data_IF_545100313355
#
_entry.id   IF_545100313355
#
_cell.length_a   1.000
_cell.length_b   1.000
_cell.length_c   1.000
_cell.angle_alpha   90.00
_cell.angle_beta   90.00
_cell.angle_gamma   90.00
#
_symmetry.space_group_name_H-M   'P 1'
#
loop_
_entity.id
_entity.type
_entity.pdbx_description
1 polymer ?
#
# COMPACT_ATOMS: atom_id res chain seq x y z
N UNK A 1 12.40 2.11 19.88
CA UNK A 1 11.55 1.51 18.53
C UNK A 1 10.29 2.63 18.14
N UNK A 2 11.10 3.42 17.35
CA UNK A 2 10.18 4.78 17.14
C UNK A 2 8.76 4.58 16.16
N UNK A 3 7.61 4.37 16.81
CA UNK A 3 6.77 4.72 16.42
C UNK A 3 6.13 6.13 15.43
N UNK A 4 6.67 5.72 14.01
CA UNK A 4 6.68 6.99 13.33
C UNK A 4 5.23 6.95 13.10
N UNK A 5 4.32 7.72 13.89
CA UNK A 5 3.10 8.39 13.39
C UNK A 5 3.01 8.44 11.86
N UNK A 6 3.10 7.85 10.78
CA UNK A 6 2.43 7.49 9.17
C UNK A 6 2.45 5.87 9.11
N UNK A 7 3.53 5.15 9.19
CA UNK A 7 3.69 3.96 8.62
C UNK A 7 2.29 2.92 8.92
N UNK A 8 2.14 3.04 7.53
CA UNK A 8 0.73 1.94 7.36
C UNK A 8 -0.18 2.53 6.54
N UNK A 9 -1.41 2.14 6.90
CA UNK A 9 -2.98 2.68 6.09
C UNK A 9 -3.03 4.38 7.09
N UNK A 10 -3.72 5.23 6.10
CA UNK A 10 -4.21 6.38 6.63
C UNK A 10 -5.30 6.28 5.43
N UNK A 11 -6.28 6.35 6.37
CA UNK A 11 -8.05 6.95 6.04
C UNK A 11 -8.13 8.20 5.14
N UNK A 12 -8.67 8.30 4.23
CA UNK A 12 -8.91 9.68 3.37
C UNK A 12 -10.03 10.32 4.62
N UNK A 13 -9.16 11.72 4.87
CA UNK A 13 -9.46 12.86 5.21
C UNK A 13 -9.82 14.09 4.59
N UNK A 14 -11.03 14.72 5.29
CA UNK A 14 -11.34 15.92 4.30
C UNK A 14 -10.84 16.22 2.86
N UNK A 15 -10.98 15.34 2.38
CA UNK A 15 -10.95 14.98 0.59
C UNK A 15 -9.99 14.73 0.25
N UNK A 16 -8.98 14.42 1.32
CA UNK A 16 -7.15 13.82 0.72
C UNK A 16 -7.65 12.13 0.82
N UNK A 17 -7.13 11.46 -0.67
CA UNK A 17 -7.13 10.31 -0.78
C UNK A 17 -6.53 9.55 -0.22
N UNK A 18 -7.18 8.45 0.58
CA UNK A 18 -6.53 7.77 1.07
C UNK A 18 -4.96 7.18 0.87
N UNK A 19 -3.96 6.98 1.46
CA UNK A 19 -2.87 6.58 1.26
C UNK A 19 -2.35 5.38 2.28
N UNK A 20 -1.20 4.82 1.71
CA UNK A 20 -0.62 4.05 2.51
C UNK A 20 0.56 3.99 2.70
N UNK A 21 1.67 4.38 3.73
CA UNK A 21 2.70 5.10 4.03
C UNK A 21 3.70 3.44 4.19
N UNK A 22 4.71 3.05 3.69
CA UNK A 22 5.39 1.76 4.22
C UNK A 22 6.81 2.83 4.27
N UNK A 23 7.16 2.57 5.76
CA UNK A 23 9.02 3.31 6.49
C UNK A 23 9.90 2.47 6.40
N UNK A 24 9.78 1.42 5.72
CA UNK A 24 11.04 0.90 5.30
C UNK A 24 11.46 1.26 3.85
N UNK A 25 13.17 1.51 3.76
CA UNK A 25 13.73 2.39 2.64
C UNK A 25 13.94 1.37 1.85
N UNK A 26 14.47 0.20 2.08
CA UNK A 26 14.84 -0.33 0.96
C UNK A 26 13.80 -1.42 0.42
N UNK A 27 12.89 -1.41 1.05
CA UNK A 27 12.00 -3.15 0.69
C UNK A 27 10.33 -2.18 -0.27
N UNK A 28 9.95 -3.64 -0.78
CA UNK A 28 8.44 -2.83 -1.14
C UNK A 28 7.61 -4.27 -0.18
N UNK A 29 6.43 -3.97 -0.04
CA UNK A 29 5.41 -4.66 0.41
C UNK A 29 4.50 -4.58 -0.68
N UNK A 30 3.59 -6.23 -0.66
CA UNK A 30 1.77 -6.27 -0.94
C UNK A 30 1.11 -5.66 0.40
N UNK A 31 0.34 -4.90 -0.43
CA UNK A 31 -0.83 -4.39 0.91
C UNK A 31 -2.25 -4.87 -0.02
N UNK A 32 -3.03 -5.60 0.73
CA UNK A 32 -4.30 -5.88 0.76
C UNK A 32 -5.32 -4.40 0.68
N UNK A 33 -5.61 -4.01 -0.33
CA UNK A 33 -6.56 -2.52 0.06
C UNK A 33 -7.83 -3.13 -0.26
N UNK A 34 -8.89 -2.74 0.89
CA UNK A 34 -10.49 -2.86 1.16
C UNK A 34 -11.05 -1.43 0.12
N UNK A 35 -12.03 -2.09 -0.36
CA UNK A 35 -12.16 -0.99 -1.68
C UNK A 35 -14.11 -1.09 -1.25
N UNK A 36 -14.96 -0.10 -1.01
CA UNK A 36 -16.48 -0.55 -1.26
C UNK A 36 -17.31 0.68 -1.67
N UNK A 37 -17.78 0.43 -3.17
CA UNK A 37 -18.61 -0.55 -3.28
C UNK A 37 -17.81 -1.82 -3.73
N UNK A 38 -16.47 -1.55 -4.64
CA UNK A 38 -15.51 -2.40 -5.13
C UNK A 38 -15.26 -4.07 -4.57
N UNK A 39 -14.39 -4.33 -5.58
CA UNK A 39 -13.63 -5.36 -4.63
C UNK A 39 -12.26 -5.06 -4.55
N UNK A 40 -12.12 -5.74 -3.40
CA UNK A 40 -10.62 -5.59 -2.69
C UNK A 40 -9.42 -5.68 -4.04
N UNK A 41 -8.43 -5.16 -3.76
CA UNK A 41 -7.22 -5.44 -4.69
C UNK A 41 -5.52 -5.43 -3.91
N UNK A 42 -4.89 -5.70 -4.45
CA UNK A 42 -3.13 -6.02 -3.65
C UNK A 42 -2.67 -5.12 -4.61
N UNK A 43 -2.23 -4.26 -3.70
CA UNK A 43 -0.88 -2.92 -4.39
C UNK A 43 0.22 -3.47 -3.85
N UNK A 44 1.35 -3.18 -4.87
CA UNK A 44 2.72 -3.23 -4.32
C UNK A 44 2.84 -1.45 -3.88
N UNK A 45 3.81 -1.81 -2.22
CA UNK A 45 3.54 -0.07 -2.04
C UNK A 45 5.20 -0.30 -1.76
N UNK A 46 5.84 0.69 -2.24
CA UNK A 46 7.26 1.27 -2.13
C UNK A 46 7.57 2.19 -1.08
N UNK A 47 8.84 2.26 -0.71
CA UNK A 47 9.33 3.03 0.43
C UNK A 47 8.79 4.50 0.16
N UNK A 48 7.95 5.12 1.59
CA UNK A 48 7.42 6.45 1.20
C UNK A 48 5.73 6.25 0.84
N UNK A 49 5.21 7.25 0.56
CA UNK A 49 3.69 7.26 0.36
C UNK A 49 3.40 6.96 -1.10
N UNK A 50 1.83 5.92 -1.04
CA UNK A 50 1.93 5.21 -1.84
C UNK A 50 -0.03 5.80 -1.54
N UNK A 51 -0.60 6.59 -2.98
CA UNK A 51 -1.71 7.28 -2.37
C UNK A 51 -2.41 6.05 -3.03
N UNK A 52 -3.67 5.06 -2.69
CA UNK A 52 -4.66 4.72 -2.78
C UNK A 52 -5.90 4.65 -3.33
N UNK A 53 -7.17 4.34 -3.60
CA UNK A 53 -8.12 4.88 -4.36
C UNK A 53 -8.78 5.70 -3.77
N UNK A 54 -9.86 6.75 -3.86
CA UNK A 54 -10.60 7.43 -3.23
C UNK A 54 -11.76 6.19 -2.09
N UNK A 55 -12.07 5.44 -2.93
CA UNK A 55 -13.01 4.48 -2.51
C UNK A 55 -12.44 3.17 -1.63
N UNK A 56 -10.70 3.80 -1.06
CA UNK A 56 -10.33 2.96 -0.43
C UNK A 56 -10.80 2.70 0.55
N UNK A 57 -11.50 1.78 2.07
CA UNK A 57 -11.65 1.83 3.51
C UNK A 57 -10.76 0.98 3.65
N UNK A 58 -9.89 0.60 3.66
CA UNK A 58 -9.24 0.04 4.55
C UNK A 58 -7.90 -0.62 4.00
N UNK A 59 -6.31 -0.90 4.26
CA UNK A 59 -5.20 -1.19 4.27
C UNK A 59 -4.45 -2.08 4.74
N UNK A 60 -3.76 -3.17 4.37
CA UNK A 60 -3.50 -3.58 5.31
C UNK A 60 -1.97 -4.55 4.48
N UNK A 61 -0.75 -4.21 5.49
CA UNK A 61 0.40 -5.54 4.85
C UNK A 61 -0.54 -6.58 5.06
N UNK A 62 0.18 -7.48 3.52
CA UNK A 62 -0.22 -8.44 3.23
C UNK A 62 0.95 -9.35 2.62
N UNK A 63 1.48 -9.88 3.80
CA UNK A 63 2.97 -10.74 3.56
C UNK A 63 2.80 -12.06 2.83
N UNK A 64 1.28 -12.99 2.49
CA UNK A 64 1.12 -14.00 2.11
C UNK A 64 0.43 -14.22 0.86
N UNK A 65 0.69 -12.85 0.08
CA UNK A 65 0.43 -12.83 -1.09
C UNK A 65 1.26 -12.81 -2.25
N UNK A 66 1.81 -14.06 -2.47
CA UNK A 66 2.35 -14.26 -3.38
C UNK A 66 2.63 -13.83 -5.15
N UNK A 67 2.15 -12.79 -4.92
CA UNK A 67 2.04 -12.00 -6.50
C UNK A 67 3.15 -11.71 -7.40
N UNK A 68 4.40 -12.47 -7.17
CA UNK A 68 5.40 -12.55 -7.85
C UNK A 68 6.19 -11.71 -6.88
N UNK A 69 7.70 -10.79 -6.77
CA UNK A 69 8.18 -9.73 -6.84
C UNK A 69 7.19 -8.75 -6.69
N UNK A 70 7.07 -7.79 -5.37
CA UNK A 70 6.86 -6.69 -6.02
C UNK A 70 7.88 -5.67 -5.74
N UNK A 71 8.59 -6.10 -6.91
CA UNK A 71 9.60 -5.14 -7.97
C UNK A 71 9.32 -4.14 -8.79
N UNK A 72 9.79 -3.06 -8.65
CA UNK A 72 9.49 -1.77 -9.03
C UNK A 72 8.80 -2.38 -10.82
N UNK A 73 7.93 -1.23 -11.26
CA UNK A 73 7.59 -1.83 -12.66
C UNK A 73 8.68 -1.51 -14.15
N UNK A 74 10.07 -1.14 -13.23
CA UNK A 74 11.37 -1.91 -14.20
C UNK A 74 12.22 -3.19 -14.14
N UNK A 75 11.80 -3.63 -13.31
CA UNK A 75 12.41 -5.51 -12.68
C UNK A 75 11.07 -6.50 -13.51
N UNK A 76 10.12 -6.27 -13.98
CA UNK A 76 10.06 -7.31 -15.12
C UNK A 76 11.02 -7.25 -16.02
N UNK A 77 11.63 -8.13 -16.40
CA UNK A 77 12.51 -8.84 -17.61
C UNK A 77 11.20 -9.50 -18.48
N UNK A 78 11.55 -10.34 -19.37
CA UNK A 78 12.52 -10.04 -20.24
C UNK A 78 12.77 -9.00 -21.40
#
# INVERSE_FOLDING_TARGET
>A
MQARSGCGWNESRNGERAYYEHCATNTNVWIQVKRWPRSDYHRCVGPGRTNLDLDATGAWYDSNYQGGLCSHPGDTGP
#
